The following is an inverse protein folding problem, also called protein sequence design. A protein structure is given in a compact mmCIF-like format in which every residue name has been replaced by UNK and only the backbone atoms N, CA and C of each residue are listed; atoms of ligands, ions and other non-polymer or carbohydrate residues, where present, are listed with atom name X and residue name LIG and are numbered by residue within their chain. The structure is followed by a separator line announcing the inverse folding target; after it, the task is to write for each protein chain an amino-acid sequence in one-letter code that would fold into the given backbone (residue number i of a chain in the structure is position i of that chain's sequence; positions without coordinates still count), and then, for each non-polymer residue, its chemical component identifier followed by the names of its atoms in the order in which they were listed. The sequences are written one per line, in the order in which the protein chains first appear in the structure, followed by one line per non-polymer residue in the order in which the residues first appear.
data_IF_864643869575
#
_entry.id   IF_864643869575
#
_cell.length_a   1.000
_cell.length_b   1.000
_cell.length_c   1.000
_cell.angle_alpha   90.00
_cell.angle_beta   90.00
_cell.angle_gamma   90.00
#
_symmetry.space_group_name_H-M   'P 1'
#
loop_
_entity.id
_entity.type
_entity.pdbx_description
1 polymer ?
#
# COMPACT_ATOMS: atom_id res chain seq x y z
N UNK A 1 -5.34 31.33 15.00
CA UNK A 1 -4.93 30.47 14.08
C UNK A 1 -3.48 30.24 14.79
N UNK A 2 -3.24 29.00 15.51
CA UNK A 2 -2.23 28.70 16.19
C UNK A 2 -1.31 27.64 14.58
N UNK A 3 0.10 28.00 14.06
CA UNK A 3 0.31 27.37 13.51
C UNK A 3 0.97 26.05 13.93
N UNK A 4 0.42 24.82 14.11
CA UNK A 4 0.72 23.66 14.23
C UNK A 4 2.07 23.47 13.37
N UNK A 5 3.27 24.05 13.95
CA UNK A 5 4.50 23.59 13.92
C UNK A 5 5.24 22.05 14.81
N UNK A 6 4.59 21.29 13.91
CA UNK A 6 4.93 19.71 14.24
C UNK A 6 6.19 19.22 13.77
N UNK A 7 7.33 20.19 14.37
CA UNK A 7 9.21 19.91 13.53
C UNK A 7 8.57 18.27 14.13
N UNK A 8 8.60 17.06 13.17
CA UNK A 8 9.29 16.46 12.87
C UNK A 8 10.70 15.86 13.17
N UNK A 9 11.33 15.67 13.92
CA UNK A 9 12.74 15.51 14.20
C UNK A 9 12.99 14.24 12.99
N UNK A 10 13.01 14.98 12.31
CA UNK A 10 13.32 13.87 10.88
C UNK A 10 14.92 13.98 10.70
N UNK A 11 15.39 12.66 10.86
CA UNK A 11 16.90 12.74 10.58
C UNK A 11 17.57 12.84 9.22
N UNK A 12 18.49 13.82 9.08
CA UNK A 12 18.77 14.83 7.76
C UNK A 12 19.17 13.54 7.15
N UNK A 13 18.73 14.01 5.44
CA UNK A 13 18.48 13.23 4.80
C UNK A 13 20.00 13.16 4.27
N UNK A 14 20.17 11.22 3.66
CA UNK A 14 21.63 11.27 3.73
C UNK A 14 21.96 11.67 1.93
N UNK A 15 21.02 12.52 1.23
CA UNK A 15 21.31 12.85 0.07
C UNK A 15 20.35 14.20 -0.58
N UNK A 16 20.77 14.75 -1.07
CA UNK A 16 20.18 16.09 -1.63
C UNK A 16 19.45 15.96 -3.07
N UNK A 17 20.04 14.72 -4.00
CA UNK A 17 19.29 14.36 -5.23
C UNK A 17 17.71 14.15 -4.88
N UNK A 18 17.19 14.31 -6.22
CA UNK A 18 15.69 14.51 -6.78
C UNK A 18 14.83 13.20 -6.19
N UNK A 19 15.81 11.82 -5.86
CA UNK A 19 15.06 10.77 -5.31
C UNK A 19 15.33 11.42 -3.28
N UNK A 20 15.83 12.06 -3.24
CA UNK A 20 16.08 12.25 -1.35
C UNK A 20 14.18 12.01 -0.65
N UNK A 21 14.49 11.23 0.41
CA UNK A 21 12.98 10.95 0.60
C UNK A 21 13.82 10.91 2.37
N UNK A 22 12.59 11.29 3.59
CA UNK A 22 13.18 10.83 4.65
C UNK A 22 13.29 9.69 5.36
N UNK A 23 14.67 9.35 6.06
CA UNK A 23 14.41 8.62 6.41
C UNK A 23 13.50 7.45 7.39
N UNK A 24 12.22 8.28 7.81
CA UNK A 24 11.22 7.61 8.81
C UNK A 24 10.15 7.67 8.39
N UNK A 25 9.91 7.84 6.84
CA UNK A 25 8.95 8.39 6.03
C UNK A 25 8.27 6.86 5.66
N UNK A 26 7.50 6.01 5.66
CA UNK A 26 6.70 5.01 4.94
C UNK A 26 6.15 4.94 4.05
N UNK A 27 6.92 4.62 2.96
CA UNK A 27 6.10 4.01 1.24
C UNK A 27 4.17 4.15 1.21
N UNK A 28 4.00 4.45 0.15
CA UNK A 28 2.60 5.59 0.72
C UNK A 28 1.37 4.07 0.95
N UNK A 29 1.99 2.86 0.62
CA UNK A 29 1.33 1.48 0.54
C UNK A 29 1.33 0.90 1.82
N UNK A 30 2.65 1.04 2.90
CA UNK A 30 2.84 0.50 3.83
C UNK A 30 2.46 1.56 4.87
N UNK A 31 2.33 2.47 5.22
CA UNK A 31 1.59 3.86 6.24
C UNK A 31 1.02 3.11 7.18
N UNK A 32 1.15 3.79 8.58
CA UNK A 32 0.51 3.09 9.48
C UNK A 32 -1.43 3.47 9.21
N UNK A 33 -1.86 2.20 9.21
CA UNK A 33 -3.92 1.73 8.85
C UNK A 33 -4.16 1.11 8.73
N UNK A 34 -4.95 0.39 8.53
CA UNK A 34 -5.47 -1.00 7.89
C UNK A 34 -5.28 -0.26 6.37
N UNK A 35 -4.97 -1.10 6.11
CA UNK A 35 -5.30 -1.20 4.21
C UNK A 35 -6.84 -1.18 3.73
N UNK A 36 -6.73 -0.48 2.72
CA UNK A 36 -8.18 -0.31 2.06
C UNK A 36 -8.64 -1.78 1.53
N UNK A 37 -9.18 -2.29 2.36
CA UNK A 37 -9.94 -3.88 1.85
C UNK A 37 -11.26 -3.74 1.73
N UNK A 38 -11.94 -2.23 1.32
CA UNK A 38 -13.32 -1.93 0.76
C UNK A 38 -13.34 -2.32 -0.56
N UNK A 39 -12.45 -3.05 -0.80
CA UNK A 39 -12.99 -3.57 -2.70
C UNK A 39 -14.09 -4.14 -2.64
N UNK A 40 -14.44 -4.04 -4.19
CA UNK A 40 -16.01 -5.02 -3.80
C UNK A 40 -15.68 -6.81 -4.78
N UNK A 41 -15.92 -7.56 -4.10
CA UNK A 41 -15.95 -9.01 -4.62
C UNK A 41 -15.72 -8.99 -5.99
N UNK A 42 -14.93 -9.96 -6.58
CA UNK A 42 -14.91 -10.35 -8.03
C UNK A 42 -15.91 -11.13 -8.37
N UNK A 43 -16.98 -11.04 -9.07
CA UNK A 43 -18.56 -11.64 -9.59
C UNK A 43 -17.52 -11.83 -10.55
N UNK A 44 -17.89 -13.63 -10.62
CA UNK A 44 -17.41 -14.47 -11.97
C UNK A 44 -18.76 -15.34 -12.15
N UNK A 45 -18.89 -15.39 -13.64
CA UNK A 45 -19.55 -17.12 -13.82
C UNK A 45 -19.19 -17.80 -13.55
N UNK A 46 -20.47 -19.31 -13.80
CA UNK A 46 -20.14 -20.73 -13.28
C UNK A 46 -18.84 -21.40 -14.36
N UNK A 47 -18.73 -20.53 -15.48
CA UNK A 47 -17.81 -21.45 -16.34
C UNK A 47 -16.64 -20.86 -15.71
N UNK A 48 -16.40 -19.92 -15.24
CA UNK A 48 -14.80 -19.51 -14.93
C UNK A 48 -14.61 -19.91 -13.80
N UNK A 49 -15.30 -19.99 -12.73
CA UNK A 49 -15.62 -20.90 -11.44
C UNK A 49 -15.17 -22.30 -11.63
N UNK A 50 -15.92 -23.19 -12.58
CA UNK A 50 -15.01 -24.33 -13.07
C UNK A 50 -13.58 -24.37 -13.80
N UNK A 51 -13.14 -23.43 -14.35
CA UNK A 51 -11.93 -23.18 -14.88
C UNK A 51 -10.84 -23.40 -14.17
N UNK A 52 -11.63 -22.25 -12.62
CA UNK A 52 -10.65 -22.18 -11.79
C UNK A 52 -10.22 -23.17 -10.93
N UNK A 53 -11.50 -24.13 -10.65
CA UNK A 53 -11.37 -25.29 -9.94
C UNK A 53 -10.05 -26.67 -10.49
N UNK A 54 -10.94 -26.61 -11.99
CA UNK A 54 -9.91 -27.58 -12.84
C UNK A 54 -8.56 -27.33 -12.63
N UNK A 55 -8.31 -25.79 -12.83
CA UNK A 55 -6.56 -25.60 -12.92
C UNK A 55 -5.61 -25.55 -11.04
N UNK A 56 -6.92 -25.23 -10.02
CA UNK A 56 -6.25 -25.80 -8.69
C UNK A 56 -6.18 -27.37 -8.44
N UNK A 57 -6.94 -28.21 -8.81
CA UNK A 57 -7.22 -29.23 -9.13
C UNK A 57 -5.66 -30.29 -9.94
N UNK A 58 -5.04 -29.60 -10.29
CA UNK A 58 -4.08 -29.73 -11.72
C UNK A 58 -2.77 -29.56 -10.98
N UNK A 59 -2.52 -28.94 -9.97
CA UNK A 59 -1.64 -28.81 -9.48
C UNK A 59 -0.71 -29.81 -8.40
#
# INVERSE_FOLDING_TARGET
MADDTRQDTAQPNISNGPNARPRDATIAQTGPGLPNDTSRPVEIDEDEARRIEDRIRSL
#
